data_IF_849925352690
#
_entry.id   IF_849925352690
#
_cell.length_a   1.000
_cell.length_b   1.000
_cell.length_c   1.000
_cell.angle_alpha   90.00
_cell.angle_beta   90.00
_cell.angle_gamma   90.00
#
_symmetry.space_group_name_H-M   'P 1'
#
loop_
_entity.id
_entity.type
_entity.pdbx_description
1 polymer ?
2 non-polymer ?
3 non-polymer ?
4 non-polymer ?
5 non-polymer ?
6 water ?
#
# COMPACT_ATOMS: atom_id res chain seq x y z
N UNK A 9 -9.24 11.26 -21.32
CA UNK A 9 -10.07 11.92 -22.38
C UNK A 9 -9.23 12.19 -23.62
N UNK A 10 -9.81 11.92 -24.78
CA UNK A 10 -9.24 12.27 -26.09
C UNK A 10 -10.40 12.57 -27.07
N UNK A 11 -10.02 12.80 -28.29
CA UNK A 11 -10.96 13.20 -29.27
C UNK A 11 -11.98 12.13 -29.61
N UNK A 12 -11.71 10.86 -29.28
CA UNK A 12 -12.68 9.81 -29.53
C UNK A 12 -13.51 9.45 -28.37
N UNK A 13 -13.34 10.18 -27.25
CA UNK A 13 -14.13 9.92 -26.14
C UNK A 13 -15.58 10.13 -26.49
N UNK A 14 -16.35 9.15 -26.11
CA UNK A 14 -17.80 9.08 -26.34
C UNK A 14 -18.07 8.18 -27.54
N UNK A 15 -17.04 7.72 -28.22
CA UNK A 15 -17.21 6.79 -29.27
C UNK A 15 -16.92 5.39 -28.82
N UNK A 16 -17.53 4.43 -29.48
CA UNK A 16 -17.35 2.96 -29.18
C UNK A 16 -17.09 2.27 -30.45
N UNK A 17 -16.04 1.49 -30.50
CA UNK A 17 -15.72 0.66 -31.59
C UNK A 17 -16.13 -0.74 -31.26
N UNK A 18 -17.05 -1.30 -32.04
CA UNK A 18 -17.53 -2.67 -31.88
C UNK A 18 -16.74 -3.51 -32.85
N UNK A 19 -16.04 -4.53 -32.35
CA UNK A 19 -15.25 -5.40 -33.14
C UNK A 19 -15.75 -6.84 -33.10
N UNK A 20 -15.45 -7.59 -34.13
CA UNK A 20 -15.77 -9.02 -34.17
C UNK A 20 -14.56 -9.83 -34.42
N UNK A 21 -13.43 -9.24 -34.40
CA UNK A 21 -12.23 -10.03 -34.40
C UNK A 21 -11.16 -9.18 -33.72
N UNK A 22 -10.12 -9.87 -33.29
CA UNK A 22 -9.05 -9.25 -32.60
C UNK A 22 -8.47 -8.13 -33.42
N UNK A 23 -8.15 -7.01 -32.79
CA UNK A 23 -7.42 -5.90 -33.43
C UNK A 23 -5.95 -6.25 -33.39
N UNK A 24 -5.34 -6.37 -34.53
CA UNK A 24 -3.88 -6.59 -34.59
C UNK A 24 -3.20 -5.33 -34.78
N UNK A 25 -2.32 -4.99 -33.87
CA UNK A 25 -1.41 -3.90 -33.95
C UNK A 25 -0.06 -4.36 -34.38
N UNK A 26 0.31 -3.97 -35.60
CA UNK A 26 1.49 -4.55 -36.18
C UNK A 26 2.72 -3.96 -35.59
N UNK A 27 3.85 -4.68 -35.74
CA UNK A 27 5.12 -4.22 -35.18
C UNK A 27 5.43 -2.81 -35.59
N UNK A 28 5.66 -1.98 -34.62
CA UNK A 28 6.01 -0.60 -34.83
C UNK A 28 4.91 0.38 -34.88
N UNK A 29 3.68 -0.11 -34.85
CA UNK A 29 2.57 0.75 -34.86
C UNK A 29 2.15 1.02 -33.44
N UNK A 30 1.77 2.23 -33.16
CA UNK A 30 1.00 2.62 -32.01
C UNK A 30 -0.46 2.79 -32.34
N UNK A 31 -1.30 1.99 -31.72
CA UNK A 31 -2.73 2.14 -31.80
C UNK A 31 -3.19 3.12 -30.79
N UNK A 32 -3.60 4.33 -31.20
CA UNK A 32 -4.00 5.30 -30.26
C UNK A 32 -5.49 5.47 -30.38
N UNK A 33 -6.24 5.02 -29.40
CA UNK A 33 -7.66 5.05 -29.41
C UNK A 33 -8.21 6.39 -29.21
N UNK A 34 -7.39 7.29 -28.67
CA UNK A 34 -7.94 8.62 -28.28
C UNK A 34 -9.16 8.61 -27.49
N UNK A 35 -9.29 7.65 -26.57
CA UNK A 35 -10.38 7.57 -25.72
C UNK A 35 -11.57 6.72 -26.09
N UNK A 36 -11.44 6.11 -27.24
CA UNK A 36 -12.43 5.23 -27.75
C UNK A 36 -12.60 4.10 -26.75
N UNK A 37 -13.81 3.60 -26.70
CA UNK A 37 -14.19 2.35 -26.00
C UNK A 37 -14.35 1.21 -26.94
N UNK A 38 -13.80 0.03 -26.63
CA UNK A 38 -13.88 -1.10 -27.51
C UNK A 38 -14.83 -2.14 -26.89
N UNK A 39 -15.76 -2.64 -27.71
CA UNK A 39 -16.61 -3.68 -27.25
C UNK A 39 -16.50 -4.78 -28.23
N UNK A 40 -16.13 -5.98 -27.79
CA UNK A 40 -15.91 -7.13 -28.64
C UNK A 40 -17.18 -7.94 -28.67
N UNK A 41 -17.52 -8.42 -29.88
CA UNK A 41 -18.66 -9.25 -30.11
C UNK A 41 -18.23 -10.53 -30.73
N UNK A 42 -18.82 -11.62 -30.20
CA UNK A 42 -18.56 -12.94 -30.66
C UNK A 42 -17.16 -13.42 -30.46
N UNK A 43 -16.47 -12.81 -29.49
CA UNK A 43 -15.03 -13.14 -29.22
C UNK A 43 -14.82 -13.71 -27.85
N UNK A 44 -15.89 -13.93 -27.15
CA UNK A 44 -15.84 -14.37 -25.78
C UNK A 44 -16.77 -13.67 -24.88
N UNK A 45 -16.91 -14.22 -23.68
CA UNK A 45 -17.86 -13.72 -22.70
C UNK A 45 -17.21 -13.05 -21.47
N UNK A 46 -15.85 -13.04 -21.48
CA UNK A 46 -15.15 -12.53 -20.38
C UNK A 46 -15.05 -13.42 -19.14
N UNK A 47 -15.51 -14.68 -19.31
CA UNK A 47 -15.39 -15.67 -18.29
C UNK A 47 -13.95 -16.15 -18.23
N UNK A 48 -13.72 -17.18 -17.43
CA UNK A 48 -12.36 -17.70 -17.43
C UNK A 48 -12.14 -18.74 -18.51
N UNK A 49 -13.09 -18.98 -19.37
CA UNK A 49 -12.93 -20.01 -20.38
C UNK A 49 -11.81 -19.71 -21.32
N UNK A 50 -11.19 -20.74 -21.83
CA UNK A 50 -10.12 -20.62 -22.80
C UNK A 50 -10.63 -20.74 -24.23
N UNK A 51 -11.78 -20.23 -24.52
CA UNK A 51 -12.26 -20.32 -25.89
C UNK A 51 -12.66 -18.92 -26.28
N UNK A 52 -11.71 -17.99 -25.97
CA UNK A 52 -11.94 -16.59 -26.28
C UNK A 52 -10.82 -16.06 -27.01
N UNK A 53 -11.10 -14.97 -27.74
CA UNK A 53 -10.02 -14.26 -28.43
C UNK A 53 -9.54 -13.07 -27.64
N UNK A 54 -8.29 -12.65 -27.88
CA UNK A 54 -7.90 -11.39 -27.36
C UNK A 54 -8.57 -10.22 -28.07
N UNK A 55 -8.83 -9.17 -27.31
CA UNK A 55 -9.30 -7.90 -27.89
C UNK A 55 -8.28 -7.36 -28.82
N UNK A 56 -7.03 -7.33 -28.39
CA UNK A 56 -5.90 -6.79 -29.11
C UNK A 56 -4.82 -7.86 -29.13
N UNK A 57 -4.09 -7.87 -30.24
CA UNK A 57 -2.82 -8.55 -30.35
C UNK A 57 -1.81 -7.51 -30.69
N UNK A 58 -0.85 -7.29 -29.82
CA UNK A 58 0.25 -6.34 -30.04
C UNK A 58 1.43 -7.15 -30.46
N UNK A 59 1.77 -7.01 -31.75
CA UNK A 59 3.02 -7.64 -32.15
C UNK A 59 4.18 -7.01 -31.47
N UNK A 60 5.33 -7.65 -31.65
CA UNK A 60 6.49 -7.11 -31.06
C UNK A 60 6.76 -5.72 -31.48
N UNK A 61 7.01 -4.84 -30.56
CA UNK A 61 7.11 -3.46 -30.77
C UNK A 61 5.90 -2.64 -31.13
N UNK A 62 4.69 -3.15 -30.96
CA UNK A 62 3.45 -2.42 -31.14
C UNK A 62 3.14 -1.82 -29.80
N UNK A 63 2.48 -0.66 -29.82
CA UNK A 63 1.98 0.01 -28.66
C UNK A 63 0.54 0.25 -28.79
N UNK A 64 -0.12 0.39 -27.63
CA UNK A 64 -1.54 0.71 -27.51
C UNK A 64 -1.69 1.77 -26.50
N UNK A 65 -2.52 2.80 -26.80
CA UNK A 65 -2.79 3.76 -25.88
C UNK A 65 -4.19 4.27 -25.91
N UNK A 66 -4.66 4.74 -24.81
CA UNK A 66 -5.92 5.48 -24.74
C UNK A 66 -7.13 4.77 -25.25
N UNK A 67 -7.31 3.49 -24.85
CA UNK A 67 -8.54 2.78 -25.14
C UNK A 67 -9.17 2.29 -23.85
N UNK A 68 -10.51 2.30 -23.81
CA UNK A 68 -11.24 1.68 -22.75
C UNK A 68 -11.73 0.38 -23.30
N UNK A 69 -11.47 -0.73 -22.63
CA UNK A 69 -11.97 -1.99 -23.05
C UNK A 69 -13.17 -2.35 -22.27
N UNK A 70 -14.32 -2.28 -22.93
CA UNK A 70 -15.55 -2.63 -22.31
C UNK A 70 -15.66 -4.10 -22.05
N UNK A 71 -16.61 -4.47 -21.21
CA UNK A 71 -17.00 -5.87 -21.17
C UNK A 71 -17.58 -6.26 -22.49
N UNK A 72 -17.37 -7.48 -22.98
CA UNK A 72 -16.61 -8.55 -22.33
C UNK A 72 -15.17 -8.38 -22.63
N UNK A 73 -14.42 -8.60 -21.56
CA UNK A 73 -12.95 -8.47 -21.71
C UNK A 73 -12.31 -9.55 -22.47
N UNK A 74 -12.99 -10.66 -22.74
CA UNK A 74 -12.47 -11.72 -23.58
C UNK A 74 -11.13 -12.16 -23.07
N UNK A 75 -10.18 -12.36 -23.97
CA UNK A 75 -8.79 -12.73 -23.58
C UNK A 75 -7.84 -11.61 -23.51
N UNK A 76 -8.34 -10.40 -23.34
CA UNK A 76 -7.56 -9.27 -23.03
C UNK A 76 -6.58 -8.88 -24.18
N UNK A 77 -5.40 -8.49 -23.81
CA UNK A 77 -4.45 -7.93 -24.77
C UNK A 77 -3.22 -8.81 -24.74
N UNK A 78 -3.01 -9.42 -25.89
CA UNK A 78 -1.81 -10.26 -26.11
C UNK A 78 -0.64 -9.50 -26.56
N UNK A 79 0.39 -9.51 -25.79
CA UNK A 79 1.59 -8.72 -26.04
C UNK A 79 2.70 -9.65 -26.41
N UNK A 80 3.31 -9.35 -27.56
CA UNK A 80 4.45 -10.17 -28.06
C UNK A 80 5.80 -9.55 -27.83
N UNK A 81 5.84 -8.54 -27.01
CA UNK A 81 7.04 -8.04 -26.39
C UNK A 81 7.39 -6.66 -26.95
N UNK A 82 8.15 -5.96 -26.12
CA UNK A 82 8.49 -4.61 -26.36
C UNK A 82 7.33 -3.72 -26.70
N UNK A 83 6.34 -3.72 -25.81
CA UNK A 83 5.12 -3.03 -25.95
C UNK A 83 4.88 -2.07 -24.87
N UNK A 84 4.30 -0.92 -25.18
CA UNK A 84 3.82 0.01 -24.19
C UNK A 84 2.33 0.09 -24.32
N UNK A 85 1.65 -0.14 -23.18
CA UNK A 85 0.20 -0.12 -23.10
C UNK A 85 -0.11 0.97 -22.12
N UNK A 86 -0.48 2.13 -22.67
CA UNK A 86 -0.59 3.34 -21.93
C UNK A 86 -2.01 3.79 -21.91
N UNK A 87 -2.50 4.17 -20.74
CA UNK A 87 -3.89 4.62 -20.50
C UNK A 87 -4.85 3.70 -21.20
N UNK A 88 -4.76 2.47 -20.73
CA UNK A 88 -5.75 1.50 -21.06
C UNK A 88 -6.58 1.17 -19.85
N UNK A 89 -7.90 1.28 -19.95
CA UNK A 89 -8.80 0.98 -18.89
C UNK A 89 -9.60 -0.25 -19.22
N UNK A 90 -9.49 -1.27 -18.40
CA UNK A 90 -10.26 -2.50 -18.51
C UNK A 90 -11.39 -2.34 -17.58
N UNK A 91 -12.56 -2.03 -18.14
CA UNK A 91 -13.73 -1.79 -17.35
C UNK A 91 -14.19 -3.09 -16.66
N UNK A 92 -13.88 -4.22 -17.25
CA UNK A 92 -14.25 -5.51 -16.66
C UNK A 92 -13.32 -6.52 -17.29
N UNK A 93 -12.33 -6.88 -16.53
CA UNK A 93 -11.37 -7.82 -17.07
C UNK A 93 -12.05 -9.14 -17.48
N UNK A 94 -11.67 -9.68 -18.58
CA UNK A 94 -12.16 -10.99 -19.01
C UNK A 94 -11.39 -12.10 -18.28
N UNK A 95 -10.96 -13.03 -19.09
CA UNK A 95 -10.16 -14.13 -18.56
C UNK A 95 -8.91 -13.61 -17.83
N UNK A 96 -8.32 -12.61 -18.48
CA UNK A 96 -7.19 -11.86 -17.98
C UNK A 96 -7.15 -10.58 -18.76
N UNK A 97 -6.47 -9.59 -18.26
CA UNK A 97 -6.38 -8.30 -18.91
C UNK A 97 -5.33 -8.20 -19.98
N UNK A 98 -4.21 -8.77 -19.68
CA UNK A 98 -3.05 -8.70 -20.60
C UNK A 98 -2.10 -9.84 -20.32
N UNK A 99 -1.64 -10.38 -21.42
CA UNK A 99 -0.77 -11.50 -21.38
C UNK A 99 0.50 -11.25 -22.15
N UNK A 100 1.65 -11.46 -21.54
CA UNK A 100 2.92 -11.40 -22.22
C UNK A 100 3.21 -12.77 -22.84
N UNK A 101 3.22 -12.79 -24.19
CA UNK A 101 3.18 -14.07 -24.94
C UNK A 101 4.55 -14.36 -25.54
N UNK A 102 5.41 -13.38 -25.52
CA UNK A 102 6.73 -13.56 -26.08
C UNK A 102 7.66 -12.63 -25.37
N UNK A 103 8.97 -12.90 -25.47
CA UNK A 103 9.91 -12.18 -24.73
C UNK A 103 10.09 -10.75 -25.06
N UNK A 104 10.37 -9.98 -24.04
CA UNK A 104 10.48 -8.61 -24.23
C UNK A 104 10.18 -7.77 -23.02
N UNK A 105 10.18 -6.47 -23.21
CA UNK A 105 9.83 -5.55 -22.19
C UNK A 105 8.38 -5.11 -22.41
N UNK A 106 7.48 -5.20 -21.42
CA UNK A 106 6.13 -4.73 -21.58
C UNK A 106 5.84 -3.82 -20.43
N UNK A 107 5.31 -2.63 -20.74
CA UNK A 107 5.05 -1.58 -19.77
C UNK A 107 3.58 -1.24 -19.89
N UNK A 108 2.87 -1.32 -18.78
CA UNK A 108 1.51 -0.85 -18.64
C UNK A 108 1.64 0.34 -17.78
N UNK A 109 1.27 1.47 -18.39
CA UNK A 109 1.41 2.81 -17.84
C UNK A 109 0.11 3.51 -17.81
N UNK A 110 -0.37 3.87 -16.65
CA UNK A 110 -1.70 4.48 -16.54
C UNK A 110 -2.77 3.49 -16.67
N UNK A 111 -3.97 4.00 -16.56
CA UNK A 111 -5.15 3.19 -16.75
C UNK A 111 -5.47 2.40 -15.50
N UNK A 112 -6.31 1.40 -15.70
CA UNK A 112 -6.83 0.71 -14.53
C UNK A 112 -7.50 -0.55 -15.01
N UNK A 113 -7.80 -1.41 -14.07
CA UNK A 113 -8.54 -2.66 -14.33
C UNK A 113 -9.38 -2.96 -13.21
N UNK A 114 -10.46 -3.69 -13.49
CA UNK A 114 -11.61 -3.82 -12.57
C UNK A 114 -12.15 -5.22 -12.79
N UNK A 115 -12.49 -5.92 -11.69
CA UNK A 115 -13.28 -7.16 -11.79
C UNK A 115 -12.63 -8.26 -12.58
N UNK A 116 -11.44 -8.59 -12.14
CA UNK A 116 -10.76 -9.77 -12.66
C UNK A 116 -10.97 -10.95 -11.76
N UNK A 117 -11.66 -11.95 -12.28
CA UNK A 117 -11.95 -13.12 -11.45
C UNK A 117 -10.70 -13.82 -10.97
N UNK A 118 -9.70 -13.81 -11.83
CA UNK A 118 -8.44 -14.41 -11.57
C UNK A 118 -7.35 -13.36 -11.68
N UNK A 119 -6.38 -13.62 -12.53
CA UNK A 119 -5.31 -12.69 -12.72
C UNK A 119 -5.67 -11.56 -13.69
N UNK A 120 -5.02 -10.45 -13.44
CA UNK A 120 -5.02 -9.29 -14.32
C UNK A 120 -3.98 -9.53 -15.41
N UNK A 121 -2.75 -9.74 -15.00
CA UNK A 121 -1.66 -9.87 -15.92
C UNK A 121 -1.01 -11.24 -15.86
N UNK A 122 -0.78 -11.81 -17.00
CA UNK A 122 -0.34 -13.19 -17.08
C UNK A 122 0.96 -13.12 -17.88
N UNK A 123 2.04 -13.62 -17.30
CA UNK A 123 3.37 -13.58 -17.92
C UNK A 123 3.78 -14.96 -18.44
N UNK A 124 3.83 -15.18 -19.74
CA UNK A 124 4.07 -16.49 -20.31
C UNK A 124 5.40 -16.60 -20.97
N UNK A 125 6.20 -15.57 -20.89
CA UNK A 125 7.54 -15.63 -21.49
C UNK A 125 8.43 -14.78 -20.58
N UNK A 126 9.74 -14.99 -20.65
CA UNK A 126 10.64 -14.13 -19.96
C UNK A 126 10.45 -12.73 -20.41
N UNK A 127 10.43 -11.87 -19.43
CA UNK A 127 10.13 -10.47 -19.72
C UNK A 127 10.43 -9.58 -18.59
N UNK A 128 10.55 -8.30 -18.91
CA UNK A 128 10.50 -7.28 -17.93
C UNK A 128 9.10 -6.66 -18.05
N UNK A 129 8.37 -6.71 -16.94
CA UNK A 129 6.93 -6.31 -16.94
C UNK A 129 6.76 -5.23 -15.94
N UNK A 130 6.46 -4.03 -16.38
CA UNK A 130 6.29 -2.88 -15.51
C UNK A 130 4.91 -2.37 -15.57
N UNK A 131 4.35 -2.23 -14.40
CA UNK A 131 3.00 -1.72 -14.15
C UNK A 131 3.26 -0.44 -13.39
N UNK A 132 2.85 0.66 -13.99
CA UNK A 132 3.13 2.02 -13.49
C UNK A 132 1.84 2.82 -13.42
N UNK A 133 1.68 3.52 -12.33
CA UNK A 133 0.57 4.46 -12.23
C UNK A 133 -0.74 3.81 -12.68
N UNK A 134 -1.11 2.78 -11.93
CA UNK A 134 -2.18 1.89 -12.30
C UNK A 134 -2.95 1.54 -11.09
N UNK A 135 -4.27 1.47 -11.23
CA UNK A 135 -5.08 0.97 -10.17
C UNK A 135 -5.86 -0.24 -10.65
N UNK A 136 -6.07 -1.13 -9.71
CA UNK A 136 -6.93 -2.27 -9.98
C UNK A 136 -7.77 -2.58 -8.78
N UNK A 137 -9.05 -2.94 -9.01
CA UNK A 137 -9.97 -3.17 -8.01
C UNK A 137 -10.72 -4.45 -8.30
N UNK A 138 -10.85 -5.26 -7.26
CA UNK A 138 -11.61 -6.55 -7.29
C UNK A 138 -10.98 -7.48 -8.26
N UNK A 139 -9.85 -8.06 -7.85
CA UNK A 139 -9.03 -8.90 -8.65
C UNK A 139 -8.63 -10.11 -7.88
N UNK A 140 -8.32 -11.17 -8.59
CA UNK A 140 -7.82 -12.31 -7.88
C UNK A 140 -6.32 -12.13 -7.61
N UNK A 141 -5.59 -11.81 -8.63
CA UNK A 141 -4.17 -11.50 -8.57
C UNK A 141 -3.85 -10.39 -9.55
N UNK A 142 -2.83 -9.58 -9.22
CA UNK A 142 -2.39 -8.63 -10.24
C UNK A 142 -1.53 -9.26 -11.29
N UNK A 143 -0.53 -10.02 -10.90
CA UNK A 143 0.37 -10.62 -11.82
C UNK A 143 0.61 -12.08 -11.48
N UNK A 144 0.53 -12.92 -12.50
CA UNK A 144 0.86 -14.31 -12.42
C UNK A 144 1.88 -14.63 -13.45
N UNK A 145 3.06 -15.09 -13.04
CA UNK A 145 3.93 -15.76 -13.97
C UNK A 145 3.27 -17.16 -14.21
N UNK A 146 3.22 -17.52 -15.46
CA UNK A 146 2.57 -18.76 -15.83
C UNK A 146 2.99 -19.84 -14.88
N UNK A 147 2.01 -20.60 -14.45
CA UNK A 147 2.17 -21.59 -13.43
C UNK A 147 3.27 -22.62 -13.74
N UNK A 148 4.13 -22.78 -12.79
CA UNK A 148 5.26 -23.71 -12.85
C UNK A 148 6.32 -23.49 -13.76
N UNK A 149 6.29 -22.32 -14.40
CA UNK A 149 7.37 -21.97 -15.28
C UNK A 149 8.46 -21.36 -14.38
N UNK A 150 9.69 -21.64 -14.81
CA UNK A 150 10.86 -21.27 -14.01
C UNK A 150 11.82 -20.41 -14.84
N UNK A 151 11.41 -19.83 -15.97
CA UNK A 151 12.17 -18.75 -16.66
C UNK A 151 12.02 -17.53 -15.75
N UNK A 152 12.82 -16.53 -16.09
CA UNK A 152 12.84 -15.32 -15.31
C UNK A 152 12.00 -14.25 -15.88
N UNK A 153 11.17 -13.67 -15.00
CA UNK A 153 10.56 -12.34 -15.29
C UNK A 153 11.04 -11.43 -14.21
N UNK A 154 11.05 -10.15 -14.57
CA UNK A 154 11.24 -9.10 -13.61
C UNK A 154 10.00 -8.19 -13.69
N UNK A 155 9.41 -8.08 -12.57
CA UNK A 155 8.11 -7.31 -12.46
C UNK A 155 8.49 -6.03 -11.71
N UNK A 156 8.04 -4.89 -12.24
CA UNK A 156 8.09 -3.67 -11.49
C UNK A 156 6.66 -3.19 -11.24
N UNK A 157 6.34 -2.95 -10.00
CA UNK A 157 5.06 -2.32 -9.66
C UNK A 157 5.38 -1.00 -9.07
N UNK A 158 5.02 0.01 -9.81
CA UNK A 158 5.38 1.43 -9.45
C UNK A 158 4.16 2.27 -9.49
N UNK A 159 3.81 2.87 -8.38
CA UNK A 159 2.62 3.69 -8.24
C UNK A 159 1.43 2.87 -8.66
N UNK A 160 1.28 1.76 -7.96
CA UNK A 160 0.15 0.85 -8.18
C UNK A 160 -0.70 0.76 -6.96
N UNK A 161 -2.00 0.95 -7.05
CA UNK A 161 -2.88 0.87 -5.93
C UNK A 161 -3.90 -0.18 -6.23
N UNK A 162 -4.01 -1.12 -5.35
CA UNK A 162 -4.90 -2.28 -5.51
C UNK A 162 -5.90 -2.33 -4.38
N UNK A 163 -7.13 -2.65 -4.72
CA UNK A 163 -8.19 -2.74 -3.71
C UNK A 163 -8.95 -4.02 -3.91
N UNK A 164 -8.90 -4.93 -2.96
CA UNK A 164 -9.64 -6.21 -2.92
C UNK A 164 -9.00 -7.19 -3.81
N UNK A 165 -7.95 -7.79 -3.29
CA UNK A 165 -7.16 -8.74 -4.00
C UNK A 165 -7.41 -10.10 -3.32
N UNK A 166 -8.06 -11.01 -4.04
CA UNK A 166 -8.54 -12.27 -3.42
C UNK A 166 -7.42 -13.20 -3.06
N UNK A 167 -6.43 -13.28 -3.91
CA UNK A 167 -5.33 -14.26 -3.72
C UNK A 167 -4.05 -13.61 -3.31
N UNK A 168 -3.48 -12.88 -4.21
CA UNK A 168 -2.24 -12.25 -3.86
C UNK A 168 -1.98 -11.20 -4.92
N UNK A 169 -1.07 -10.28 -4.63
CA UNK A 169 -0.68 -9.29 -5.63
C UNK A 169 0.03 -9.99 -6.77
N UNK A 170 1.06 -10.79 -6.50
CA UNK A 170 1.77 -11.44 -7.54
C UNK A 170 2.20 -12.84 -7.10
N UNK A 171 2.19 -13.72 -8.07
CA UNK A 171 2.56 -15.14 -7.84
C UNK A 171 3.46 -15.63 -8.94
N UNK A 172 4.55 -16.30 -8.58
CA UNK A 172 5.44 -16.90 -9.55
C UNK A 172 5.97 -18.18 -8.86
N UNK A 173 6.20 -19.17 -9.72
CA UNK A 173 6.83 -20.42 -9.21
C UNK A 173 8.27 -20.42 -9.62
N UNK A 174 8.76 -19.34 -10.18
CA UNK A 174 10.15 -19.37 -10.65
C UNK A 174 11.02 -18.90 -9.51
N UNK A 175 12.09 -19.62 -9.20
CA UNK A 175 13.04 -19.16 -8.16
C UNK A 175 13.93 -18.03 -8.62
N UNK A 176 13.90 -17.67 -9.89
CA UNK A 176 14.81 -16.65 -10.40
C UNK A 176 14.08 -15.35 -10.71
N UNK A 177 12.74 -15.38 -10.72
CA UNK A 177 12.10 -14.13 -11.05
C UNK A 177 12.18 -13.14 -9.91
N UNK A 178 11.97 -11.88 -10.27
CA UNK A 178 12.14 -10.72 -9.36
C UNK A 178 10.86 -9.91 -9.38
N UNK A 179 10.50 -9.38 -8.24
CA UNK A 179 9.47 -8.39 -8.16
C UNK A 179 10.04 -7.24 -7.36
N UNK A 180 9.95 -6.10 -7.99
CA UNK A 180 10.41 -4.78 -7.49
C UNK A 180 9.13 -3.89 -7.30
N UNK A 181 8.99 -3.28 -6.16
CA UNK A 181 7.85 -2.37 -5.96
C UNK A 181 8.30 -1.03 -5.41
N UNK A 182 7.50 -0.05 -5.77
CA UNK A 182 7.69 1.32 -5.33
C UNK A 182 6.37 2.02 -5.35
N UNK A 183 5.87 2.38 -4.20
CA UNK A 183 4.54 2.93 -4.02
C UNK A 183 3.50 1.98 -4.53
N UNK A 184 3.49 0.83 -3.86
CA UNK A 184 2.52 -0.21 -4.13
C UNK A 184 1.67 -0.23 -2.88
N UNK A 185 0.36 0.16 -3.02
CA UNK A 185 -0.59 0.29 -1.96
C UNK A 185 -1.69 -0.71 -2.09
N UNK A 186 -1.93 -1.53 -1.12
CA UNK A 186 -2.77 -2.69 -1.30
C UNK A 186 -3.74 -2.74 -0.21
N UNK A 187 -4.99 -2.72 -0.50
CA UNK A 187 -6.06 -2.79 0.47
C UNK A 187 -6.84 -4.08 0.32
N UNK A 188 -7.02 -4.74 1.45
CA UNK A 188 -7.80 -6.00 1.46
C UNK A 188 -7.19 -7.10 0.63
N UNK A 189 -6.05 -7.52 1.06
CA UNK A 189 -5.29 -8.60 0.47
C UNK A 189 -4.64 -9.42 1.66
N UNK A 190 -4.86 -10.72 1.78
CA UNK A 190 -4.15 -11.42 2.87
C UNK A 190 -2.71 -11.58 2.55
N UNK A 191 -2.42 -11.94 1.29
CA UNK A 191 -1.01 -12.34 0.98
C UNK A 191 -0.53 -11.48 -0.14
N UNK A 192 0.55 -10.77 0.07
CA UNK A 192 1.08 -9.95 -0.98
C UNK A 192 1.72 -10.76 -2.09
N UNK A 193 2.77 -11.53 -1.80
CA UNK A 193 3.49 -12.17 -2.84
C UNK A 193 3.67 -13.61 -2.57
N UNK A 194 3.45 -14.41 -3.57
CA UNK A 194 3.70 -15.85 -3.53
C UNK A 194 4.77 -16.21 -4.51
N UNK A 195 5.98 -16.17 -4.02
CA UNK A 195 7.14 -16.49 -4.76
C UNK A 195 7.89 -17.57 -3.97
N UNK A 196 8.89 -18.22 -4.62
CA UNK A 196 9.54 -19.27 -3.82
C UNK A 196 10.29 -18.72 -2.60
N UNK A 197 10.85 -17.51 -2.73
CA UNK A 197 11.55 -16.91 -1.62
C UNK A 197 11.08 -15.46 -1.57
N UNK A 198 10.96 -14.97 -0.32
CA UNK A 198 10.77 -13.50 -0.14
C UNK A 198 12.03 -12.70 -0.56
N UNK A 199 13.15 -13.35 -0.68
CA UNK A 199 14.29 -12.69 -1.18
C UNK A 199 14.22 -12.22 -2.68
N UNK A 200 13.16 -12.72 -3.38
CA UNK A 200 12.91 -12.32 -4.71
C UNK A 200 12.07 -11.09 -4.82
N UNK A 201 11.61 -10.55 -3.67
CA UNK A 201 10.80 -9.34 -3.61
C UNK A 201 11.65 -8.17 -3.13
N UNK A 202 11.63 -7.04 -3.80
CA UNK A 202 12.51 -5.94 -3.42
C UNK A 202 11.72 -4.70 -3.49
N UNK A 203 12.00 -3.82 -2.59
CA UNK A 203 11.54 -2.51 -2.66
C UNK A 203 12.51 -1.56 -3.31
N UNK A 204 12.08 -0.49 -3.95
CA UNK A 204 12.97 0.50 -4.49
C UNK A 204 12.33 1.85 -4.38
N UNK B 9 15.68 -8.74 19.09
CA UNK B 9 16.34 -9.44 20.23
C UNK B 9 17.72 -8.86 20.60
N UNK B 10 17.69 -7.96 21.59
CA UNK B 10 18.83 -7.25 22.14
C UNK B 10 19.17 -7.76 23.54
N UNK B 11 20.14 -7.14 24.16
CA UNK B 11 20.71 -7.72 25.40
C UNK B 11 19.73 -7.70 26.55
N UNK B 12 18.74 -6.81 26.52
CA UNK B 12 17.79 -6.76 27.60
C UNK B 12 16.55 -7.56 27.29
N UNK B 13 16.52 -8.30 26.17
CA UNK B 13 15.34 -9.07 25.81
C UNK B 13 15.11 -10.08 26.92
N UNK B 14 13.87 -10.19 27.29
CA UNK B 14 13.41 -11.06 28.40
C UNK B 14 13.32 -10.40 29.73
N UNK B 15 13.97 -9.23 29.88
CA UNK B 15 13.84 -8.41 31.06
C UNK B 15 12.58 -7.61 31.03
N UNK B 16 12.05 -7.26 32.16
CA UNK B 16 10.96 -6.38 32.28
C UNK B 16 11.33 -5.32 33.24
N UNK B 17 11.29 -4.09 32.81
CA UNK B 17 11.46 -3.01 33.66
C UNK B 17 10.17 -2.46 34.10
N UNK B 18 9.89 -2.46 35.40
CA UNK B 18 8.73 -1.86 35.96
C UNK B 18 9.05 -0.50 36.41
N UNK B 19 8.28 0.51 35.97
CA UNK B 19 8.55 1.84 36.33
C UNK B 19 7.42 2.39 37.14
N UNK B 20 7.68 3.41 37.90
CA UNK B 20 6.60 4.06 38.63
C UNK B 20 6.53 5.50 38.34
N UNK B 21 7.31 6.00 37.41
CA UNK B 21 7.14 7.35 36.92
C UNK B 21 7.56 7.40 35.48
N UNK B 22 7.15 8.47 34.78
CA UNK B 22 7.56 8.64 33.41
C UNK B 22 9.03 8.65 33.30
N UNK B 23 9.54 8.02 32.29
CA UNK B 23 10.93 8.14 31.93
C UNK B 23 11.10 9.37 31.06
N UNK B 24 11.94 10.30 31.50
CA UNK B 24 12.24 11.51 30.77
C UNK B 24 13.53 11.35 29.99
N UNK B 25 13.47 11.55 28.67
CA UNK B 25 14.64 11.43 27.85
C UNK B 25 14.94 12.87 27.43
N UNK B 26 16.15 13.31 27.74
CA UNK B 26 16.45 14.71 27.56
C UNK B 26 16.90 15.00 26.17
N UNK B 27 16.80 16.27 25.81
CA UNK B 27 17.26 16.71 24.52
C UNK B 27 18.63 16.14 24.14
N UNK B 28 18.77 15.54 22.97
CA UNK B 28 20.06 14.98 22.51
C UNK B 28 20.40 13.59 23.03
N UNK B 29 19.60 13.07 23.96
CA UNK B 29 19.82 11.72 24.44
C UNK B 29 18.96 10.73 23.61
N UNK B 30 19.47 9.54 23.52
CA UNK B 30 18.80 8.42 22.96
C UNK B 30 18.64 7.36 24.04
N UNK B 31 17.41 7.13 24.47
CA UNK B 31 17.12 5.99 25.34
C UNK B 31 17.05 4.76 24.52
N UNK B 32 17.97 3.83 24.72
CA UNK B 32 17.97 2.58 24.03
C UNK B 32 17.62 1.46 24.98
N UNK B 33 16.43 0.89 24.87
CA UNK B 33 16.00 -0.17 25.77
C UNK B 33 16.67 -1.51 25.53
N UNK B 34 17.36 -1.69 24.44
CA UNK B 34 18.00 -2.93 24.08
C UNK B 34 17.04 -4.10 24.19
N UNK B 35 15.73 -3.92 23.93
CA UNK B 35 14.80 -4.96 23.95
C UNK B 35 14.01 -5.15 25.22
N UNK B 36 14.29 -4.31 26.20
CA UNK B 36 13.60 -4.32 27.42
C UNK B 36 12.12 -4.13 27.22
N UNK B 37 11.33 -4.77 28.02
CA UNK B 37 9.90 -4.53 28.07
C UNK B 37 9.60 -3.74 29.23
N UNK B 38 8.78 -2.72 29.12
CA UNK B 38 8.45 -1.84 30.18
C UNK B 38 7.04 -2.01 30.63
N UNK B 39 6.80 -2.11 31.95
CA UNK B 39 5.47 -2.22 32.52
C UNK B 39 5.42 -1.12 33.50
N UNK B 40 4.48 -0.22 33.33
CA UNK B 40 4.26 0.86 34.19
C UNK B 40 3.34 0.51 35.35
N UNK B 41 3.70 1.00 36.54
CA UNK B 41 2.92 0.86 37.78
C UNK B 41 2.47 2.19 38.28
N UNK B 42 1.20 2.31 38.65
CA UNK B 42 0.78 3.50 39.25
C UNK B 42 0.63 4.68 38.29
N UNK B 43 0.65 4.38 36.97
CA UNK B 43 0.72 5.43 35.92
C UNK B 43 -0.47 5.41 35.01
N UNK B 44 -1.39 4.52 35.27
CA UNK B 44 -2.50 4.28 34.39
C UNK B 44 -2.86 2.88 34.17
N UNK B 45 -4.07 2.66 33.66
CA UNK B 45 -4.54 1.33 33.35
C UNK B 45 -4.62 1.00 31.88
N UNK B 46 -4.25 1.96 31.05
CA UNK B 46 -4.28 1.68 29.61
C UNK B 46 -5.68 1.86 29.00
N UNK B 47 -6.60 2.37 29.80
CA UNK B 47 -7.94 2.64 29.37
C UNK B 47 -7.88 3.88 28.48
N UNK B 48 -9.07 4.39 28.13
CA UNK B 48 -9.15 5.68 27.50
C UNK B 48 -9.18 6.89 28.40
N UNK B 49 -8.98 6.71 29.72
CA UNK B 49 -8.96 7.86 30.60
C UNK B 49 -7.83 8.75 30.31
N UNK B 50 -8.11 10.03 30.48
CA UNK B 50 -7.13 11.08 30.31
C UNK B 50 -6.17 11.24 31.47
N UNK B 51 -6.43 10.52 32.56
CA UNK B 51 -5.68 10.70 33.83
C UNK B 51 -4.21 10.22 33.81
N UNK B 52 -3.76 9.66 32.72
CA UNK B 52 -2.66 8.68 32.78
C UNK B 52 -1.39 9.39 32.50
N UNK B 53 -0.29 8.87 32.95
CA UNK B 53 0.99 9.43 32.64
C UNK B 53 1.54 8.76 31.43
N UNK B 54 2.44 9.47 30.69
CA UNK B 54 3.18 8.84 29.67
C UNK B 54 4.21 7.93 30.24
N UNK B 55 4.46 6.89 29.53
CA UNK B 55 5.57 6.06 29.83
C UNK B 55 6.88 6.73 29.61
N UNK B 56 7.00 7.48 28.53
CA UNK B 56 8.18 8.23 28.19
C UNK B 56 7.76 9.63 27.83
N UNK B 57 8.64 10.57 28.19
CA UNK B 57 8.53 11.95 27.74
C UNK B 57 9.80 12.21 27.03
N UNK B 58 9.69 12.42 25.71
CA UNK B 58 10.88 12.71 24.89
C UNK B 58 10.90 14.21 24.65
N UNK B 59 11.82 14.82 25.37
CA UNK B 59 12.03 16.28 25.14
C UNK B 59 12.46 16.52 23.72
N UNK B 60 12.39 17.78 23.30
CA UNK B 60 12.79 18.14 21.95
C UNK B 60 14.14 17.61 21.72
N UNK B 61 14.30 16.89 20.63
CA UNK B 61 15.54 16.38 20.28
C UNK B 61 15.99 15.08 20.92
N UNK B 62 15.11 14.46 21.67
CA UNK B 62 15.37 13.19 22.36
C UNK B 62 14.90 12.04 21.47
N UNK B 63 15.59 10.90 21.56
CA UNK B 63 15.25 9.72 20.78
C UNK B 63 15.05 8.55 21.70
N UNK B 64 14.24 7.61 21.21
CA UNK B 64 13.90 6.40 21.91
C UNK B 64 14.04 5.25 20.97
N UNK B 65 14.57 4.13 21.43
CA UNK B 65 14.62 2.99 20.60
C UNK B 65 14.62 1.69 21.35
N UNK B 66 14.18 0.65 20.72
CA UNK B 66 14.29 -0.72 21.18
C UNK B 66 13.66 -0.96 22.50
N UNK B 67 12.40 -0.62 22.62
CA UNK B 67 11.67 -0.93 23.80
C UNK B 67 10.37 -1.59 23.42
N UNK B 68 9.88 -2.43 24.29
CA UNK B 68 8.55 -2.97 24.20
C UNK B 68 7.81 -2.37 25.29
N UNK B 69 6.71 -1.75 25.00
CA UNK B 69 5.86 -1.21 26.00
C UNK B 69 4.72 -2.16 26.24
N UNK B 70 4.74 -2.72 27.44
CA UNK B 70 3.70 -3.67 27.76
C UNK B 70 2.49 -2.98 28.27
N UNK B 71 1.41 -3.76 28.34
CA UNK B 71 0.28 -3.29 29.06
C UNK B 71 0.66 -3.05 30.53
N UNK B 72 0.17 -2.01 31.18
CA UNK B 72 -0.74 -0.99 30.71
C UNK B 72 0.03 0.12 29.98
N UNK B 73 -0.46 0.45 28.78
CA UNK B 73 0.26 1.37 27.97
C UNK B 73 0.12 2.80 28.43
N UNK B 74 -0.79 3.09 29.38
CA UNK B 74 -0.90 4.41 29.98
C UNK B 74 -1.09 5.45 28.89
N UNK B 75 -0.36 6.54 28.89
CA UNK B 75 -0.48 7.57 27.82
C UNK B 75 0.67 7.51 26.91
N UNK B 76 1.32 6.36 26.77
CA UNK B 76 2.32 6.15 25.80
C UNK B 76 3.50 7.07 25.81
N UNK B 77 3.94 7.48 24.65
CA UNK B 77 5.10 8.25 24.50
C UNK B 77 4.72 9.70 24.20
N UNK B 78 5.17 10.68 24.97
CA UNK B 78 5.02 12.14 24.65
C UNK B 78 6.21 12.65 24.03
N UNK B 79 6.06 13.13 22.78
CA UNK B 79 7.17 13.65 22.00
C UNK B 79 7.04 15.19 21.84
N UNK B 80 8.07 15.88 22.25
CA UNK B 80 8.04 17.34 22.21
C UNK B 80 8.73 17.88 20.94
N UNK B 81 9.03 17.06 19.97
CA UNK B 81 9.47 17.48 18.69
C UNK B 81 10.86 17.05 18.40
N UNK B 82 11.19 16.80 17.15
CA UNK B 82 12.46 16.42 16.72
C UNK B 82 12.96 15.17 17.46
N UNK B 83 12.09 14.14 17.30
CA UNK B 83 12.28 12.89 18.00
C UNK B 83 12.25 11.76 17.02
N UNK B 84 13.08 10.75 17.21
CA UNK B 84 13.03 9.54 16.42
C UNK B 84 12.71 8.43 17.40
N UNK B 85 11.65 7.68 17.12
CA UNK B 85 11.19 6.60 17.92
C UNK B 85 11.33 5.36 17.12
N UNK B 86 12.41 4.57 17.34
CA UNK B 86 12.78 3.45 16.50
C UNK B 86 12.55 2.16 17.25
N UNK B 87 12.00 1.19 16.50
CA UNK B 87 11.81 -0.16 17.00
C UNK B 87 11.20 -0.16 18.35
N UNK B 88 10.07 0.53 18.46
CA UNK B 88 9.25 0.53 19.60
C UNK B 88 8.03 -0.33 19.33
N UNK B 89 7.79 -1.31 20.20
CA UNK B 89 6.66 -2.18 20.11
C UNK B 89 5.74 -1.89 21.18
N UNK B 90 4.50 -1.46 20.88
CA UNK B 90 3.43 -1.31 21.77
C UNK B 90 2.62 -2.58 21.78
N UNK B 91 2.92 -3.42 22.76
CA UNK B 91 2.23 -4.72 22.82
C UNK B 91 0.76 -4.58 23.11
N UNK B 92 0.38 -3.53 23.74
CA UNK B 92 -0.97 -3.25 24.02
C UNK B 92 -1.10 -1.77 24.31
N UNK B 93 -1.56 -1.05 23.26
CA UNK B 93 -1.62 0.37 23.35
C UNK B 93 -2.56 0.77 24.45
N UNK B 94 -2.18 1.78 25.21
CA UNK B 94 -2.98 2.28 26.23
C UNK B 94 -4.01 3.28 25.75
N UNK B 95 -4.02 4.43 26.37
CA UNK B 95 -4.94 5.51 25.92
C UNK B 95 -4.62 5.81 24.45
N UNK B 96 -3.30 5.97 24.15
CA UNK B 96 -2.83 6.09 22.86
C UNK B 96 -1.36 5.72 22.96
N UNK B 97 -0.72 5.56 21.86
CA UNK B 97 0.65 5.00 21.79
C UNK B 97 1.63 6.11 21.89
N UNK B 98 1.42 7.19 21.16
CA UNK B 98 2.33 8.28 21.13
C UNK B 98 1.60 9.56 20.81
N UNK B 99 2.04 10.65 21.41
CA UNK B 99 1.39 11.93 21.22
C UNK B 99 2.52 12.93 20.92
N UNK B 100 2.34 13.74 19.85
CA UNK B 100 3.24 14.78 19.54
C UNK B 100 2.65 16.01 20.24
N UNK B 101 3.42 16.54 21.20
CA UNK B 101 2.95 17.56 22.13
C UNK B 101 3.43 18.93 21.76
N UNK B 102 4.44 19.00 20.95
CA UNK B 102 5.02 20.31 20.51
C UNK B 102 5.62 20.20 19.13
N UNK B 103 5.75 21.31 18.43
CA UNK B 103 6.15 21.23 17.03
C UNK B 103 7.50 20.65 16.85
N UNK B 104 7.72 20.01 15.68
CA UNK B 104 8.97 19.52 15.20
C UNK B 104 8.66 18.29 14.36
N UNK B 105 9.68 17.56 13.98
CA UNK B 105 9.57 16.39 13.15
C UNK B 105 9.57 15.26 14.15
N UNK B 106 8.66 14.32 13.97
CA UNK B 106 8.69 13.12 14.83
C UNK B 106 8.55 12.00 13.87
N UNK B 107 9.46 11.04 14.02
CA UNK B 107 9.51 9.88 13.18
C UNK B 107 9.38 8.62 13.98
N UNK B 108 8.44 7.76 13.62
CA UNK B 108 8.32 6.43 14.20
C UNK B 108 8.78 5.50 13.17
N UNK B 109 9.86 4.78 13.42
CA UNK B 109 10.44 3.98 12.43
C UNK B 109 10.59 2.55 12.94
N UNK B 110 9.99 1.53 12.29
CA UNK B 110 10.09 0.22 12.85
C UNK B 110 9.03 0.04 13.90
N UNK B 111 9.02 -1.18 14.41
CA UNK B 111 8.17 -1.48 15.50
C UNK B 111 6.74 -1.73 15.09
N UNK B 112 5.87 -1.69 16.06
CA UNK B 112 4.45 -2.09 15.83
C UNK B 112 3.64 -1.70 16.95
N UNK B 113 2.34 -1.72 16.77
CA UNK B 113 1.40 -1.40 17.79
C UNK B 113 0.18 -2.30 17.67
N UNK B 114 -0.40 -2.74 18.77
CA UNK B 114 -1.60 -3.49 18.70
C UNK B 114 -2.47 -3.18 19.80
N UNK B 115 -3.76 -3.46 19.61
CA UNK B 115 -4.80 -3.29 20.58
C UNK B 115 -4.95 -1.90 21.10
N UNK B 116 -5.14 -0.97 20.16
CA UNK B 116 -5.47 0.36 20.49
C UNK B 116 -6.95 0.51 20.40
N UNK B 117 -7.54 0.94 21.48
CA UNK B 117 -8.99 1.02 21.50
C UNK B 117 -9.37 2.18 20.64
N UNK B 118 -8.54 3.19 20.56
CA UNK B 118 -8.83 4.38 19.76
C UNK B 118 -7.63 4.68 18.93
N UNK B 119 -7.04 5.84 19.03
CA UNK B 119 -5.92 6.12 18.15
C UNK B 119 -4.64 5.59 18.71
N UNK B 120 -3.78 5.32 17.78
CA UNK B 120 -2.38 4.97 18.02
C UNK B 120 -1.57 6.24 18.22
N UNK B 121 -1.65 7.16 17.29
CA UNK B 121 -0.84 8.34 17.25
C UNK B 121 -1.74 9.56 17.31
N UNK B 122 -1.50 10.42 18.27
CA UNK B 122 -2.32 11.64 18.42
C UNK B 122 -1.40 12.85 18.28
N UNK B 123 -1.76 13.78 17.35
CA UNK B 123 -0.97 14.96 17.04
C UNK B 123 -1.57 16.21 17.58
N UNK B 124 -0.93 16.80 18.60
CA UNK B 124 -1.47 17.96 19.31
C UNK B 124 -0.77 19.25 18.97
N UNK B 125 0.17 19.27 18.07
CA UNK B 125 0.90 20.45 17.71
C UNK B 125 1.22 20.35 16.24
N UNK B 126 1.39 21.48 15.56
CA UNK B 126 1.89 21.42 14.22
C UNK B 126 3.16 20.63 14.18
N UNK B 127 3.25 19.72 13.22
CA UNK B 127 4.39 18.88 13.15
C UNK B 127 4.42 18.13 11.83
N UNK B 128 5.61 17.63 11.54
CA UNK B 128 5.79 16.65 10.47
C UNK B 128 5.88 15.30 11.16
N UNK B 129 4.95 14.38 10.84
CA UNK B 129 4.89 13.14 11.59
C UNK B 129 5.01 12.01 10.58
N UNK B 130 6.04 11.20 10.75
CA UNK B 130 6.28 10.13 9.82
C UNK B 130 6.18 8.80 10.55
N UNK B 131 5.54 7.87 9.87
CA UNK B 131 5.45 6.49 10.36
C UNK B 131 6.01 5.65 9.29
N UNK B 132 7.10 4.92 9.56
CA UNK B 132 7.81 4.20 8.59
C UNK B 132 8.04 2.75 9.04
N UNK B 133 7.86 1.82 8.15
CA UNK B 133 8.15 0.39 8.43
C UNK B 133 7.49 -0.05 9.66
N UNK B 134 6.18 0.15 9.72
CA UNK B 134 5.42 0.02 10.92
C UNK B 134 4.19 -0.83 10.64
N UNK B 135 3.84 -1.64 11.63
CA UNK B 135 2.66 -2.47 11.54
C UNK B 135 1.79 -2.19 12.69
N UNK B 136 0.50 -2.17 12.47
CA UNK B 136 -0.45 -2.03 13.58
C UNK B 136 -1.61 -2.91 13.32
N UNK B 137 -2.09 -3.56 14.35
CA UNK B 137 -3.25 -4.46 14.24
C UNK B 137 -4.19 -4.20 15.34
N UNK B 138 -5.47 -4.19 15.05
CA UNK B 138 -6.53 -4.03 16.01
C UNK B 138 -6.45 -2.68 16.67
N UNK B 139 -6.78 -1.69 15.89
CA UNK B 139 -6.73 -0.33 16.31
C UNK B 139 -7.98 0.44 15.86
N UNK B 140 -8.20 1.55 16.50
CA UNK B 140 -9.25 2.43 16.17
C UNK B 140 -8.84 3.30 14.99
N UNK B 141 -7.77 4.04 15.17
CA UNK B 141 -7.21 4.90 14.12
C UNK B 141 -5.71 4.76 14.21
N UNK B 142 -4.98 4.92 13.13
CA UNK B 142 -3.54 5.04 13.26
C UNK B 142 -3.18 6.43 13.73
N UNK B 143 -3.76 7.47 13.08
CA UNK B 143 -3.32 8.86 13.39
C UNK B 143 -4.54 9.69 13.60
N UNK B 144 -4.54 10.44 14.64
CA UNK B 144 -5.60 11.41 14.89
C UNK B 144 -5.01 12.76 15.18
N UNK B 145 -5.20 13.78 14.34
CA UNK B 145 -4.88 15.11 14.78
C UNK B 145 -5.87 15.55 15.80
N UNK B 146 -5.40 16.25 16.84
CA UNK B 146 -6.23 16.58 17.94
C UNK B 146 -7.55 17.21 17.42
N UNK B 147 -8.61 16.68 17.94
CA UNK B 147 -10.00 17.07 17.61
C UNK B 147 -10.18 18.54 17.51
N UNK B 148 -10.75 18.94 16.38
CA UNK B 148 -11.11 20.31 16.10
C UNK B 148 -10.00 21.26 15.99
N UNK B 149 -8.74 20.86 15.93
CA UNK B 149 -7.74 21.82 15.67
C UNK B 149 -7.49 21.99 14.17
N UNK B 150 -6.95 23.13 13.76
CA UNK B 150 -6.79 23.35 12.34
C UNK B 150 -5.47 23.87 12.01
N UNK B 151 -4.47 23.71 12.89
CA UNK B 151 -3.12 23.91 12.56
C UNK B 151 -2.80 22.75 11.57
N UNK B 152 -1.68 22.94 10.96
CA UNK B 152 -1.23 22.02 9.92
C UNK B 152 -0.38 20.97 10.57
N UNK B 153 -0.73 19.70 10.26
CA UNK B 153 0.29 18.67 10.35
C UNK B 153 0.46 18.05 8.98
N UNK B 154 1.65 17.54 8.81
CA UNK B 154 1.96 16.80 7.60
C UNK B 154 2.37 15.38 8.04
N UNK B 155 1.58 14.44 7.64
CA UNK B 155 1.73 13.05 8.03
C UNK B 155 2.26 12.25 6.83
N UNK B 156 3.23 11.40 7.11
CA UNK B 156 3.74 10.51 6.11
C UNK B 156 3.68 9.12 6.61
N UNK B 157 3.03 8.30 5.81
CA UNK B 157 2.88 6.84 6.13
C UNK B 157 3.60 6.12 5.05
N UNK B 158 4.71 5.48 5.39
CA UNK B 158 5.62 4.92 4.45
C UNK B 158 5.94 3.47 4.90
N UNK B 159 5.57 2.49 4.10
CA UNK B 159 5.78 1.07 4.46
C UNK B 159 5.10 0.71 5.71
N UNK B 160 3.79 1.02 5.75
CA UNK B 160 2.92 0.83 6.84
C UNK B 160 1.83 -0.21 6.51
N UNK B 161 1.69 -1.18 7.39
CA UNK B 161 0.69 -2.23 7.21
C UNK B 161 -0.24 -2.22 8.36
N UNK B 162 -1.51 -2.17 8.09
CA UNK B 162 -2.53 -2.02 9.11
C UNK B 162 -3.54 -3.11 8.90
N UNK B 163 -3.92 -3.76 9.99
CA UNK B 163 -4.98 -4.77 9.95
C UNK B 163 -5.93 -4.51 11.01
N UNK B 164 -7.21 -4.46 10.69
CA UNK B 164 -8.30 -4.29 11.58
C UNK B 164 -8.36 -2.95 12.21
N UNK B 165 -8.88 -2.02 11.42
CA UNK B 165 -8.89 -0.60 11.73
C UNK B 165 -10.35 -0.29 11.88
N UNK B 166 -10.72 0.05 13.08
CA UNK B 166 -12.15 0.14 13.36
C UNK B 166 -12.76 1.42 12.86
N UNK B 167 -12.00 2.51 12.83
CA UNK B 167 -12.48 3.84 12.48
C UNK B 167 -11.90 4.32 11.18
N UNK B 168 -10.61 4.61 11.13
CA UNK B 168 -10.01 4.99 9.91
C UNK B 168 -8.51 4.94 10.09
N UNK B 169 -7.82 4.98 9.01
CA UNK B 169 -6.35 5.08 9.11
C UNK B 169 -5.96 6.36 9.77
N UNK B 170 -6.52 7.49 9.29
CA UNK B 170 -6.16 8.79 9.87
C UNK B 170 -7.35 9.73 9.79
N UNK B 171 -7.42 10.55 10.79
CA UNK B 171 -8.49 11.61 10.91
C UNK B 171 -7.91 12.91 11.34
N UNK B 172 -8.34 13.99 10.67
CA UNK B 172 -7.93 15.33 11.02
C UNK B 172 -9.13 16.23 10.75
N UNK B 173 -9.31 17.20 11.63
CA UNK B 173 -10.32 18.24 11.36
C UNK B 173 -9.67 19.47 10.77
N UNK B 174 -8.43 19.42 10.31
CA UNK B 174 -7.79 20.56 9.80
C UNK B 174 -7.79 20.49 8.26
N UNK B 175 -8.31 21.50 7.59
CA UNK B 175 -8.31 21.46 6.11
C UNK B 175 -7.01 21.70 5.51
N UNK B 176 -5.97 22.10 6.23
CA UNK B 176 -4.69 22.43 5.77
C UNK B 176 -3.72 21.25 6.00
N UNK B 177 -4.15 20.32 6.87
CA UNK B 177 -3.28 19.22 7.13
C UNK B 177 -3.19 18.33 5.89
N UNK B 178 -2.10 17.61 5.83
CA UNK B 178 -1.91 16.70 4.67
C UNK B 178 -1.40 15.34 5.18
N UNK B 179 -1.76 14.35 4.41
CA UNK B 179 -1.25 12.99 4.63
C UNK B 179 -0.78 12.48 3.35
N UNK B 180 0.43 11.95 3.36
CA UNK B 180 1.12 11.49 2.18
C UNK B 180 1.43 10.01 2.50
N UNK B 181 1.12 9.08 1.61
CA UNK B 181 1.46 7.68 1.82
C UNK B 181 2.11 7.04 0.67
N UNK B 182 2.91 6.02 1.00
CA UNK B 182 3.75 5.33 0.08
C UNK B 182 3.91 3.90 0.69
N UNK B 183 3.50 2.91 -0.10
CA UNK B 183 3.46 1.52 0.40
C UNK B 183 2.67 1.37 1.64
N UNK B 184 1.38 1.70 1.52
CA UNK B 184 0.46 1.59 2.59
C UNK B 184 -0.46 0.41 2.34
N UNK B 185 -0.45 -0.61 3.18
CA UNK B 185 -1.33 -1.75 3.04
C UNK B 185 -2.24 -1.74 4.13
N UNK B 186 -3.52 -1.83 3.83
CA UNK B 186 -4.55 -1.77 4.82
C UNK B 186 -5.57 -2.88 4.61
N UNK B 187 -5.81 -3.68 5.63
CA UNK B 187 -6.77 -4.73 5.59
C UNK B 187 -7.84 -4.52 6.65
N UNK B 188 -9.08 -4.77 6.30
CA UNK B 188 -10.16 -4.65 7.21
C UNK B 188 -10.28 -3.31 7.89
N UNK B 189 -10.64 -2.33 7.11
CA UNK B 189 -10.62 -0.97 7.59
C UNK B 189 -11.92 -0.34 7.10
N UNK B 190 -12.64 0.29 8.01
CA UNK B 190 -13.90 0.93 7.66
C UNK B 190 -13.77 1.96 6.48
N UNK B 191 -12.84 2.90 6.66
CA UNK B 191 -12.62 4.09 5.82
C UNK B 191 -11.14 4.40 5.91
N UNK B 192 -10.52 4.81 4.82
CA UNK B 192 -9.13 5.14 4.95
C UNK B 192 -8.91 6.44 5.69
N UNK B 193 -9.46 7.54 5.18
CA UNK B 193 -9.06 8.85 5.67
C UNK B 193 -10.26 9.73 5.93
N UNK B 194 -10.31 10.30 7.10
CA UNK B 194 -11.40 11.27 7.47
C UNK B 194 -10.71 12.60 7.66
N UNK B 195 -10.58 13.33 6.54
CA UNK B 195 -10.10 14.68 6.46
C UNK B 195 -11.19 15.52 5.87
N UNK B 196 -11.13 16.87 6.13
CA UNK B 196 -12.18 17.72 5.45
C UNK B 196 -12.34 17.46 3.93
N UNK B 197 -11.24 17.32 3.23
CA UNK B 197 -11.30 17.01 1.85
C UNK B 197 -10.34 15.90 1.54
N UNK B 198 -10.75 15.04 0.62
CA UNK B 198 -9.88 13.98 0.20
C UNK B 198 -8.68 14.45 -0.59
N UNK B 199 -8.72 15.68 -1.10
CA UNK B 199 -7.57 16.24 -1.73
C UNK B 199 -6.44 16.56 -0.78
N UNK B 200 -6.65 16.34 0.55
CA UNK B 200 -5.61 16.52 1.50
C UNK B 200 -4.70 15.27 1.60
N UNK B 201 -5.14 14.23 0.93
CA UNK B 201 -4.48 12.92 0.99
C UNK B 201 -3.80 12.66 -0.32
N UNK B 202 -2.53 12.28 -0.30
CA UNK B 202 -1.71 12.07 -1.43
C UNK B 202 -0.81 10.86 -1.37
N UNK B 203 -0.56 10.25 -2.48
CA UNK B 203 0.53 9.34 -2.53
C UNK B 203 1.74 10.03 -2.92
N UNK B 204 2.81 9.34 -2.71
CA UNK B 204 4.13 9.70 -3.26
C UNK B 204 5.00 8.53 -3.63
X LIG C 1 -14.50 -9.88 -15.00
X LIG D 1 -5.76 -15.71 -21.06
X LIG E 1 1.82 -17.83 -24.50
X LIG F 1 13.71 -10.85 -21.66
X LIG F 1 14.40 -9.76 -20.92
X LIG F 1 15.55 -9.46 -21.73
X LIG F 1 13.57 -8.46 -20.87
X LIG F 1 15.00 -10.20 -19.55
X LIG F 1 14.02 -10.91 -18.61
X LIG F 1 14.06 -12.36 -18.56
X LIG F 1 14.33 -10.57 -17.20
X LIG G 1 -12.37 -2.20 -37.03
X LIG G 1 -10.93 -2.64 -36.86
X LIG G 1 -10.74 -3.14 -35.55
X LIG G 1 -10.66 -3.75 -37.84
X LIG G 1 -9.89 -1.53 -37.07
X LIG G 1 -9.84 -0.43 -36.01
X LIG G 1 -9.45 -0.92 -34.72
X LIG G 1 -8.81 0.66 -36.33
X LIG H 1 9.36 1.01 -24.54
X LIG H 1 9.55 -0.50 -24.36
X LIG H 1 10.40 -0.68 -23.22
X LIG H 1 8.29 -1.32 -23.99
X LIG H 1 10.22 -1.07 -25.64
X LIG H 1 11.75 -0.90 -25.72
X LIG H 1 12.38 -1.40 -24.55
X LIG H 1 12.41 -1.63 -26.92
X LIG I 1 -11.54 5.11 -36.91
X LIG I 1 -11.96 4.61 -35.52
X LIG I 1 -12.21 5.68 -34.58
X LIG I 1 -13.26 3.82 -35.64
X LIG I 1 -10.91 3.68 -34.94
X LIG I 1 -9.64 4.36 -34.44
X LIG I 1 -9.69 5.76 -34.69
X LIG I 1 -9.37 4.13 -32.95
X LIG J 1 12.97 5.46 0.07
X LIG J 1 11.88 4.69 -0.65
X LIG J 1 12.42 3.57 -1.35
X LIG J 1 10.93 4.11 0.37
X LIG J 1 11.20 5.47 -1.77
X LIG J 1 10.78 6.87 -1.37
X LIG J 1 9.94 7.46 -2.38
X LIG J 1 9.93 6.94 -0.12
X LIG K 1 2.24 11.18 -7.32
X LIG K 1 1.97 9.72 -7.65
X LIG K 1 2.54 8.94 -6.61
X LIG K 1 0.47 9.43 -7.73
X LIG K 1 2.70 9.26 -8.90
X LIG K 1 2.21 9.78 -10.25
X LIG K 1 2.77 8.89 -11.26
X LIG K 1 2.59 11.26 -10.47
X LIG L 1 12.06 -3.04 -33.58
X LIG L 1 10.92 -4.04 -33.59
X LIG L 1 10.43 -4.24 -32.26
X LIG L 1 9.74 -3.54 -34.41
X LIG L 1 11.50 -5.28 -34.24
X LIG L 1 10.67 -6.54 -34.10
X LIG L 1 11.60 -7.63 -33.96
X LIG L 1 9.84 -6.86 -35.34
X LIG M 1 -3.47 10.56 25.39
X LIG N 1 -5.29 -1.47 24.48
X LIG O 1 9.96 15.37 4.78
X LIG O 1 10.00 13.92 5.26
X LIG O 1 11.33 13.53 5.35
X LIG O 1 9.44 14.01 6.66
X LIG O 1 9.32 12.85 4.39
X LIG O 1 10.18 11.77 3.71
X LIG O 1 10.57 10.90 4.70
X LIG O 1 9.44 10.88 2.74
X LIG P 1 13.69 3.07 36.60
X LIG P 1 14.05 3.96 35.42
X LIG P 1 12.95 4.10 34.55
X LIG P 1 14.25 5.39 35.83
X LIG P 1 15.18 3.19 34.70
X LIG P 1 15.66 3.79 33.39
X LIG P 1 14.58 3.64 32.46
X LIG P 1 16.92 3.11 32.81
#
# INVERSE_FOLDING_TARGET
>A
MAHHHHHHVGTNTGGVLVITDTIIVKSGQTYDGKGIKIIAQGMGDGSQSENQKPIFKLEKGANLKNVIIGAPGCDGIHCYGDNVVENVVWEDVGADALTVKSEGVVEVIGGSAKEAADKVFQLNAPCTFKVKNFTATNIGKLVRQNGNTTFKVVIYLEDVTLNNVKSCVAKSDSPVSELWYHNLNVNNCKTLFEFPSQSQIHQY
>B
MAHHHHHHVGTNTGGVLVITDTIIVKSGQTYDGKGIKIIAQGMGDGSQSENQKPIFKLEKGANLKNVIIGAPGCDGIHCYGDNVVENVVWEDVGADALTVKSEGVVEVIGGSAKEAADKVFQLNAPCTFKVKNFTATNIGKLVRQNGNTTFKVVIYLEDVTLNNVKSCVAKSDSPVSELWYHNLNVNNCKTLFEFPSQSQIHQY
>C hetero
1 CA CA
>D hetero
1 CA CA
>E hetero
1 CL CL
>F hetero
1 MPD C1 C2 O2 CM C3 C4 O4 C5
>G hetero
1 MPD C1 C2 O2 CM C3 C4 O4 C5
>H hetero
1 MPD C1 C2 O2 CM C3 C4 O4 C5
>I hetero
1 MPD C1 C2 O2 CM C3 C4 O4 C5
>J hetero
1 MPD C1 C2 O2 CM C3 C4 O4 C5
>K hetero
1 MRD C1 C2 O2 CM C3 C4 O4 C5
>L hetero
1 MRD C1 C2 O2 CM C3 C4 O4 C5
>M hetero
1 CA CA
>N hetero
1 CA CA
>O hetero
1 MPD C1 C2 O2 CM C3 C4 O4 C5
>P hetero
1 MRD C1 C2 O2 CM C3 C4 O4 C5
#
